data_IF_635686808707
#
_entry.id   IF_635686808707
#
_cell.length_a   1.000
_cell.length_b   1.000
_cell.length_c   1.000
_cell.angle_alpha   90.00
_cell.angle_beta   90.00
_cell.angle_gamma   90.00
#
_symmetry.space_group_name_H-M   'P 1'
#
loop_
_entity.id
_entity.type
_entity.pdbx_description
1 polymer ?
#
# COMPACT_ATOMS: atom_id res chain seq x y z
N UNK A 1 -14.93 -10.17 -0.33
CA UNK A 1 -15.20 -9.05 -1.42
C UNK A 1 -16.95 -8.70 -1.18
N UNK A 2 -18.21 -9.61 -1.04
CA UNK A 2 -19.62 -9.13 -0.97
C UNK A 2 -20.14 -8.11 -0.31
N UNK A 3 -19.32 -8.13 1.37
CA UNK A 3 -19.73 -7.71 2.56
C UNK A 3 -19.42 -6.81 2.82
N UNK A 4 -18.53 -5.92 1.82
CA UNK A 4 -17.75 -4.76 2.16
C UNK A 4 -18.76 -3.85 1.55
N UNK A 5 -19.22 -3.06 2.63
CA UNK A 5 -19.98 -1.43 2.38
C UNK A 5 -18.95 -0.28 1.84
N UNK A 6 -17.97 -0.34 1.96
CA UNK A 6 -16.72 0.87 1.43
C UNK A 6 -15.47 -0.02 1.11
N UNK A 7 -15.28 0.51 0.33
CA UNK A 7 -13.90 0.65 -0.49
C UNK A 7 -12.60 1.66 -0.15
N UNK A 8 -11.60 1.62 -0.19
CA UNK A 8 -10.69 2.56 -0.17
C UNK A 8 -9.51 1.93 -0.78
N UNK A 9 -9.15 3.16 -1.97
CA UNK A 9 -8.32 2.70 -3.05
C UNK A 9 -7.17 4.13 -3.07
N UNK A 10 -6.13 4.29 -3.91
CA UNK A 10 -5.66 4.94 -4.34
C UNK A 10 -6.17 5.92 -5.09
N UNK A 11 -5.65 7.06 -5.22
CA UNK A 11 -5.87 7.71 -6.47
C UNK A 11 -5.86 7.51 -7.96
N UNK A 12 -4.46 6.14 -8.01
CA UNK A 12 -3.81 6.26 -9.28
C UNK A 12 -5.10 4.97 -10.23
N UNK A 13 -5.24 5.65 -11.10
CA UNK A 13 -6.23 5.40 -11.96
C UNK A 13 -6.45 3.81 -11.76
N UNK A 14 -5.38 2.94 -12.22
CA UNK A 14 -5.41 1.26 -11.83
C UNK A 14 -5.85 0.92 -10.94
N UNK A 15 -5.94 1.60 -10.01
CA UNK A 15 -6.37 1.68 -8.37
C UNK A 15 -7.93 1.21 -8.73
N UNK A 16 -8.08 2.55 -9.12
CA UNK A 16 -9.57 3.29 -9.36
C UNK A 16 -10.49 1.96 -10.43
N UNK A 17 -10.08 1.72 -11.17
CA UNK A 17 -10.60 0.86 -12.47
C UNK A 17 -10.38 -0.38 -11.82
N UNK A 18 -9.55 -0.97 -11.04
CA UNK A 18 -9.49 -1.89 -10.14
C UNK A 18 -10.95 -2.20 -9.28
N UNK A 19 -11.51 -1.19 -8.90
CA UNK A 19 -12.72 -1.22 -7.47
C UNK A 19 -13.01 -1.74 -8.52
N UNK A 20 -13.33 -0.57 -9.49
CA UNK A 20 -14.84 -0.69 -10.88
C UNK A 20 -15.66 -2.42 -11.55
N UNK A 21 -13.88 -2.89 -11.43
CA UNK A 21 -13.71 -4.37 -12.08
C UNK A 21 -14.52 -5.67 -11.00
N UNK A 22 -14.06 -4.85 -9.83
CA UNK A 22 -14.87 -5.49 -8.60
C UNK A 22 -15.63 -5.78 -7.90
N UNK A 23 -16.52 -4.36 -8.12
CA UNK A 23 -17.81 -3.88 -7.92
C UNK A 23 -17.77 -2.71 -8.48
N UNK A 24 -19.08 -2.34 -8.96
CA UNK A 24 -19.04 -1.06 -9.88
C UNK A 24 -20.38 -0.46 -8.57
N UNK A 25 -20.49 -0.83 -8.03
CA UNK A 25 -21.80 -0.52 -7.03
C UNK A 25 -21.01 0.44 -5.92
N UNK A 26 -20.20 -0.54 -5.12
CA UNK A 26 -19.74 -0.18 -4.11
C UNK A 26 -18.90 1.43 -3.58
N UNK A 27 -19.40 1.75 -2.63
CA UNK A 27 -18.54 3.29 -2.03
C UNK A 27 -17.20 3.01 -1.88
N UNK A 28 -16.77 3.93 -2.95
CA UNK A 28 -15.14 4.30 -2.89
C UNK A 28 -14.72 5.23 -2.74
N UNK A 29 -13.88 5.12 -1.92
CA UNK A 29 -13.11 6.59 -1.33
C UNK A 29 -11.63 6.42 -1.92
N UNK A 30 -11.06 7.05 -2.76
CA UNK A 30 -9.75 6.95 -3.28
C UNK A 30 -8.78 7.98 -2.46
N UNK A 31 -7.29 8.10 -1.78
CA UNK A 31 -6.80 9.28 -1.64
C UNK A 31 -5.23 8.69 -1.80
N UNK A 32 -4.48 9.63 -2.10
CA UNK A 32 -3.12 9.69 -1.97
C UNK A 32 -2.43 9.45 -1.12
N UNK A 33 -3.21 9.45 0.19
CA UNK A 33 -2.56 8.78 1.30
C UNK A 33 -2.55 6.55 1.07
N UNK A 34 -2.95 6.28 0.15
CA UNK A 34 -2.78 4.71 -0.03
C UNK A 34 -1.63 4.54 -1.34
N UNK A 35 -1.48 5.50 -1.94
CA UNK A 35 -0.32 5.62 -3.16
C UNK A 35 1.28 4.88 -2.61
N UNK A 36 1.65 3.70 -3.57
CA UNK A 36 2.74 2.98 -3.23
C UNK A 36 3.86 4.39 -3.05
N UNK A 37 4.98 3.25 -2.34
CA UNK A 37 6.18 3.96 -1.92
C UNK A 37 7.19 4.76 -3.23
N UNK A 38 7.49 5.43 -3.91
CA UNK A 38 8.35 6.09 -4.43
C UNK A 38 9.78 5.76 -4.18
N UNK A 39 10.45 5.08 -5.36
CA UNK A 39 11.80 4.67 -5.67
C UNK A 39 12.50 6.09 -6.06
N UNK A 40 14.04 5.52 -5.70
CA UNK A 40 15.03 6.86 -5.96
C UNK A 40 15.13 6.92 -7.73
N UNK A 41 15.26 6.99 -8.75
CA UNK A 41 15.24 6.68 -9.75
C UNK A 41 16.24 7.67 -10.10
N UNK A 42 16.47 8.79 -9.80
CA UNK A 42 17.68 9.22 -9.86
C UNK A 42 19.17 8.65 -9.95
N UNK A 43 19.20 7.37 -8.89
CA UNK A 43 20.67 6.73 -9.32
C UNK A 43 20.48 6.07 -10.84
N UNK A 44 19.31 6.02 -11.49
CA UNK A 44 19.59 5.22 -12.54
C UNK A 44 19.09 5.98 -13.78
N UNK A 45 19.55 6.96 -14.02
CA UNK A 45 19.82 8.62 -14.79
C UNK A 45 20.84 8.45 -14.89
N UNK A 46 21.41 9.12 -13.63
CA UNK A 46 22.97 9.39 -13.43
C UNK A 46 24.03 8.29 -13.81
N UNK A 47 24.33 7.03 -13.35
CA UNK A 47 24.52 5.76 -13.74
C UNK A 47 25.01 5.08 -15.02
N UNK A 48 23.85 5.56 -15.87
CA UNK A 48 23.36 4.97 -17.56
C UNK A 48 23.63 3.67 -17.48
N UNK A 49 23.55 2.67 -16.77
CA UNK A 49 23.56 1.68 -16.90
C UNK A 49 22.58 0.41 -17.50
N UNK A 50 22.89 -0.07 -18.33
CA UNK A 50 21.58 -0.85 -19.13
C UNK A 50 21.67 -2.19 -18.40
N UNK A 51 20.63 -2.22 -16.78
CA UNK A 51 20.41 -3.31 -16.62
C UNK A 51 19.14 -3.25 -16.65
N UNK A 52 18.22 -4.63 -16.81
CA UNK A 52 16.72 -4.75 -16.64
C UNK A 52 16.40 -3.95 -15.60
N UNK A 53 15.11 -4.14 -16.00
CA UNK A 53 13.95 -3.20 -14.88
C UNK A 53 14.06 -3.67 -13.33
N UNK A 54 13.53 -5.02 -13.58
CA UNK A 54 13.75 -5.79 -12.38
C UNK A 54 14.85 -5.79 -11.73
N UNK A 55 16.30 -5.56 -12.32
CA UNK A 55 17.49 -5.59 -11.05
C UNK A 55 17.19 -4.24 -10.53
N UNK A 56 17.28 -3.08 -11.58
CA UNK A 56 17.16 -1.51 -11.02
C UNK A 56 16.07 -1.90 -10.09
N UNK A 57 14.93 -1.77 -9.87
CA UNK A 57 14.10 -2.49 -9.27
C UNK A 57 14.41 -2.77 -7.70
N UNK A 58 15.11 -3.88 -7.54
CA UNK A 58 15.48 -4.73 -6.40
C UNK A 58 16.70 -3.67 -6.00
N UNK A 59 17.71 -2.71 -6.90
CA UNK A 59 19.11 -2.10 -6.33
C UNK A 59 18.53 -1.07 -5.72
N UNK A 60 17.53 -0.47 -6.34
CA UNK A 60 16.81 1.08 -5.92
C UNK A 60 16.16 0.50 -4.50
N UNK A 61 15.56 -0.60 -4.52
CA UNK A 61 14.53 -0.89 -3.09
C UNK A 61 15.21 -0.73 -1.77
N UNK A 62 16.50 -1.25 -2.24
CA UNK A 62 17.41 -1.81 -1.32
C UNK A 62 17.68 -0.78 -0.94
N UNK A 63 18.73 0.18 -1.52
CA UNK A 63 18.96 1.56 -1.47
C UNK A 63 17.50 2.36 -0.52
N UNK A 64 16.70 2.31 -0.52
CA UNK A 64 15.89 3.56 -0.28
C UNK A 64 15.52 2.64 1.31
N UNK A 65 15.28 1.49 1.75
CA UNK A 65 15.73 0.71 2.36
C UNK A 65 16.87 0.99 3.81
N UNK A 66 17.64 1.32 3.03
CA UNK A 66 19.17 1.66 3.64
C UNK A 66 19.27 3.45 3.97
N UNK A 67 17.78 4.14 3.52
CA UNK A 67 17.47 5.53 3.85
C UNK A 67 18.10 6.38 2.47
N UNK A 68 18.51 5.99 1.19
CA UNK A 68 18.71 6.83 0.51
C UNK A 68 17.05 7.26 -0.40
N UNK A 69 16.77 8.61 -0.59
CA UNK A 69 15.86 8.94 -0.99
C UNK A 69 16.29 10.34 -1.37
N UNK A 70 16.40 10.22 -2.84
CA UNK A 70 16.52 11.60 -3.68
C UNK A 70 15.89 11.14 -4.44
N UNK A 71 14.92 12.68 -4.40
CA UNK A 71 13.88 12.99 -5.48
C UNK A 71 12.47 12.30 -5.35
N UNK A 72 12.21 11.20 -3.90
CA UNK A 72 11.34 10.74 -3.79
C UNK A 72 10.99 10.34 -2.04
N UNK A 73 9.93 10.18 -2.00
CA UNK A 73 9.77 9.47 -0.20
C UNK A 73 10.54 9.01 0.58
N UNK A 74 10.65 9.10 1.83
CA UNK A 74 11.87 8.50 2.11
C UNK A 74 10.56 7.52 3.33
N UNK A 75 11.76 6.37 3.62
CA UNK A 75 11.17 5.60 4.43
C UNK A 75 10.57 5.81 5.73
N UNK A 76 10.87 6.60 6.01
CA UNK A 76 10.66 7.70 7.72
C UNK A 76 9.20 7.98 7.33
N UNK A 77 8.81 8.62 5.81
CA UNK A 77 7.83 9.43 5.50
C UNK A 77 6.63 8.03 5.43
N UNK A 78 7.31 7.46 4.55
CA UNK A 78 6.55 5.96 3.96
C UNK A 78 5.55 5.08 5.30
N UNK A 79 6.68 5.01 6.54
CA UNK A 79 6.34 4.52 7.72
C UNK A 79 5.05 5.28 8.37
N UNK A 80 5.44 6.71 8.20
CA UNK A 80 4.41 7.99 9.13
C UNK A 80 2.94 7.75 8.27
N UNK A 81 3.23 7.88 7.08
CA UNK A 81 2.19 7.61 6.22
C UNK A 81 1.13 6.67 6.22
N UNK A 82 2.21 5.47 6.46
CA UNK A 82 1.36 3.97 6.70
C UNK A 82 1.05 3.47 7.86
N UNK A 83 0.93 4.53 9.25
CA UNK A 83 0.50 4.95 10.43
C UNK A 83 -0.62 5.46 10.09
N UNK A 84 -0.75 6.78 9.61
CA UNK A 84 -1.89 7.58 9.07
C UNK A 84 -3.02 6.48 8.64
N UNK A 85 -3.02 6.14 7.60
CA UNK A 85 -3.40 4.93 6.91
C UNK A 85 -4.12 3.88 7.89
N UNK A 86 -3.44 3.30 8.00
CA UNK A 86 -3.61 2.18 9.18
C UNK A 86 -4.61 2.53 9.54
N UNK A 87 -4.78 4.11 10.55
CA UNK A 87 -5.73 4.98 11.64
C UNK A 87 -7.49 4.48 10.82
N UNK A 88 -6.73 5.20 9.64
CA UNK A 88 -8.12 5.24 8.63
C UNK A 88 -8.58 4.02 8.06
N UNK A 89 -7.86 3.14 8.07
CA UNK A 89 -8.66 1.97 7.74
C UNK A 89 -9.33 1.16 9.10
N UNK A 90 -8.74 1.72 9.88
CA UNK A 90 -9.21 1.20 11.36
C UNK A 90 -10.77 2.10 12.01
N UNK A 91 -10.65 3.50 11.63
CA UNK A 91 -11.64 4.27 11.61
C UNK A 91 -13.25 3.70 11.08
N UNK A 92 -12.70 3.55 9.19
CA UNK A 92 -13.73 2.93 8.45
C UNK A 92 -14.23 1.93 8.81
N UNK A 93 -13.17 0.91 9.40
CA UNK A 93 -13.83 -0.46 9.94
C UNK A 93 -14.59 -0.21 11.33
N UNK A 94 -14.77 0.33 11.78
CA UNK A 94 -15.71 0.74 13.69
C UNK A 94 -16.84 1.31 12.33
N UNK A 95 -16.80 2.05 11.89
CA UNK A 95 -18.30 2.91 11.64
C UNK A 95 -18.93 1.81 10.58
N UNK A 96 -18.29 1.23 9.36
CA UNK A 96 -18.77 0.48 8.44
C UNK A 96 -18.65 -0.86 8.96
N UNK A 97 -18.25 -1.92 10.25
CA UNK A 97 -18.11 -3.04 10.28
C UNK A 97 -16.95 -3.90 9.73
N UNK A 98 -16.37 -3.42 8.64
CA UNK A 98 -15.38 -4.24 7.62
C UNK A 98 -15.28 -3.14 6.57
N UNK A 99 -14.15 -3.15 5.94
CA UNK A 99 -13.59 -2.19 4.74
C UNK A 99 -12.63 -2.77 4.16
N UNK A 100 -12.18 -2.32 2.87
CA UNK A 100 -11.38 -3.34 1.87
C UNK A 100 -10.67 -2.05 1.18
N UNK A 101 -9.44 -2.36 1.35
CA UNK A 101 -8.38 -1.59 0.67
C UNK A 101 -7.74 -2.46 -0.66
N UNK A 102 -7.96 -1.40 -1.53
CA UNK A 102 -7.57 -1.85 -3.18
C UNK A 102 -5.86 -0.93 -3.37
N UNK A 103 -5.06 -1.58 -2.97
CA UNK A 103 -3.93 -0.51 -2.74
C UNK A 103 -2.78 -1.16 -3.44
N UNK A 104 -1.30 -1.22 -3.20
CA UNK A 104 -0.14 -1.54 -3.76
C UNK A 104 0.83 -2.10 -2.59
N UNK A 105 1.77 -3.32 -3.26
CA UNK A 105 2.28 -4.10 -2.79
C UNK A 105 3.18 -3.47 -1.62
N UNK A 106 3.82 -2.68 -1.84
CA UNK A 106 4.96 -2.14 -1.21
C UNK A 106 4.13 -1.87 0.03
N UNK A 107 3.72 -0.50 -0.07
CA UNK A 107 3.05 0.00 0.82
C UNK A 107 1.53 -0.63 1.84
N UNK A 108 1.11 -1.49 1.28
CA UNK A 108 0.58 -2.45 1.97
C UNK A 108 1.36 -3.52 3.26
N UNK A 109 2.15 -3.43 2.56
CA UNK A 109 3.35 -4.43 3.38
C UNK A 109 3.47 -3.22 4.78
N UNK A 110 3.75 -1.83 4.73
CA UNK A 110 3.97 -1.07 5.91
C UNK A 110 2.44 -0.73 6.74
N UNK A 111 1.70 -0.66 6.06
CA UNK A 111 -0.26 -0.87 6.52
C UNK A 111 -0.21 -1.80 7.40
N UNK A 112 0.32 -3.12 7.09
CA UNK A 112 -0.04 -4.39 7.52
C UNK A 112 0.76 -4.67 8.85
N UNK A 113 2.09 -4.38 8.95
CA UNK A 113 2.59 -4.06 10.23
C UNK A 113 2.22 -3.54 11.05
N UNK A 114 1.75 -1.89 10.92
CA UNK A 114 0.53 -1.05 11.20
C UNK A 114 -0.47 -2.00 12.20
N UNK A 115 -0.73 -2.39 11.55
CA UNK A 115 -2.42 -3.02 11.76
C UNK A 115 -1.87 -4.19 12.95
N UNK A 116 -1.05 -4.72 12.85
CA UNK A 116 -0.50 -5.76 13.37
C UNK A 116 -0.42 -5.51 14.99
N UNK A 117 0.78 -3.96 15.09
CA UNK A 117 0.93 -3.63 16.08
C UNK A 117 0.12 -2.43 16.80
N UNK A 118 -0.79 -2.52 16.24
CA UNK A 118 -2.53 -2.14 16.79
C UNK A 118 -3.21 -3.56 17.27
N UNK A 119 -2.75 -4.50 17.51
CA UNK A 119 -3.52 -5.83 17.77
C UNK A 119 -4.62 -6.40 16.91
N UNK A 120 -4.27 -5.97 15.81
CA UNK A 120 -5.43 -6.66 14.33
C UNK A 120 -4.45 -7.80 13.79
N UNK A 121 -4.78 -9.14 14.06
CA UNK A 121 -4.53 -10.29 13.65
C UNK A 121 -4.78 -10.48 12.20
N UNK A 122 -3.85 -11.09 11.04
CA UNK A 122 -3.91 -11.28 9.96
C UNK A 122 -2.24 -12.22 9.50
N UNK A 123 -2.39 -12.34 7.87
CA UNK A 123 -1.11 -13.05 7.93
C UNK A 123 0.11 -11.91 8.28
N UNK A 124 0.95 -12.97 8.85
CA UNK A 124 2.33 -11.90 9.13
C UNK A 124 2.73 -11.27 7.91
N UNK A 125 2.92 -12.00 6.62
CA UNK A 125 3.56 -10.97 5.38
C UNK A 125 2.88 -11.11 4.55
N UNK A 126 2.68 -9.86 3.84
CA UNK A 126 1.81 -9.62 2.58
C UNK A 126 2.24 -9.92 1.22
N UNK A 127 1.78 -10.90 0.70
CA UNK A 127 2.10 -10.58 -1.06
C UNK A 127 2.08 -9.19 -1.97
N UNK A 128 3.26 -9.32 -2.24
CA UNK A 128 3.36 -8.32 -3.44
C UNK A 128 2.46 -8.58 -4.70
N UNK A 129 2.29 -9.45 -4.96
CA UNK A 129 1.16 -10.04 -6.02
C UNK A 129 0.36 -9.27 -6.76
N UNK A 130 0.28 -9.22 -7.75
CA UNK A 130 -1.25 -9.01 -8.11
C UNK A 130 -2.42 -9.62 -7.53
N UNK A 131 -3.73 -9.03 -7.50
CA UNK A 131 -4.46 -9.81 -6.91
C UNK A 131 -4.41 -10.53 -5.28
N UNK A 132 -3.43 -10.18 -5.21
CA UNK A 132 -3.13 -10.68 -3.46
C UNK A 132 -4.16 -10.21 -2.67
N UNK A 133 -4.72 -11.04 -1.76
CA UNK A 133 -5.47 -11.03 -0.74
C UNK A 133 -5.01 -11.27 0.67
N UNK A 134 -5.52 -10.41 1.19
CA UNK A 134 -4.87 -10.74 3.02
C UNK A 134 -6.04 -9.43 4.03
N UNK A 135 -6.38 -10.32 4.95
CA UNK A 135 -8.03 -10.23 6.02
C UNK A 135 -6.63 -9.90 7.18
N UNK A 136 -6.95 -8.53 7.43
CA UNK A 136 -6.60 -8.79 8.97
C UNK A 136 -8.09 -8.15 10.23
N UNK A 137 -8.06 -8.85 10.64
CA UNK A 137 -9.22 -8.64 11.79
C UNK A 137 -9.11 -8.20 13.26
N UNK A 138 -9.42 -7.37 14.55
CA UNK A 138 -9.85 -7.63 15.43
C UNK A 138 -10.36 -8.46 16.49
N UNK A 139 -9.56 -9.17 17.49
CA UNK A 139 -10.82 -10.17 17.63
C UNK A 139 -11.19 -9.35 19.24
N UNK A 140 -12.28 -8.74 19.70
CA UNK A 140 -13.08 -8.56 21.15
C UNK A 140 -12.86 -10.04 21.87
#
# INVERSE_FOLDING_TARGET
>A
MAAAKIVLTSDLKRSVDSVKILNPEVKTISATLFRETELPTLLMKLLNLKLRTSIWAVILRLLWFSGYSNECESLSDAKQRAKKASQRLIDYADEYNSVVLVGHGFFNMFIAKELQKKGWKGKRKVGVKHWNCTTYSLLS
#
